data_IF_973406786647
#
_entry.id   IF_973406786647
#
_cell.length_a   1.000
_cell.length_b   1.000
_cell.length_c   1.000
_cell.angle_alpha   90.00
_cell.angle_beta   90.00
_cell.angle_gamma   90.00
#
_symmetry.space_group_name_H-M   'P 1'
#
loop_
_entity.id
_entity.type
_entity.pdbx_description
1 polymer ?
#
# COMPACT_ATOMS: atom_id res chain seq x y z
N UNK A 1 2.81 13.90 9.67
CA UNK A 1 1.38 13.54 9.87
C UNK A 1 1.19 12.24 10.52
N UNK A 2 0.11 11.88 10.45
CA UNK A 2 -0.35 10.55 10.94
C UNK A 2 -0.52 10.10 10.06
N UNK A 3 -0.31 8.65 10.42
CA UNK A 3 -0.21 6.97 9.18
C UNK A 3 -1.71 7.13 9.46
N UNK A 4 -2.23 6.75 8.30
CA UNK A 4 -3.91 6.54 8.33
C UNK A 4 -3.74 5.10 8.58
N UNK A 5 -3.03 4.10 7.64
CA UNK A 5 -2.67 2.88 8.07
C UNK A 5 -1.71 2.48 8.57
N UNK A 6 -1.83 1.55 9.63
CA UNK A 6 -1.05 0.65 10.51
C UNK A 6 -0.08 -0.34 10.32
N UNK A 7 1.20 -0.78 10.85
CA UNK A 7 1.97 -1.75 10.90
C UNK A 7 0.66 -3.18 11.26
N UNK A 8 0.94 -4.49 10.39
CA UNK A 8 -0.03 -5.50 10.44
C UNK A 8 -1.55 -5.51 9.77
N UNK A 9 -1.85 -3.89 9.19
CA UNK A 9 -2.99 -3.86 8.46
C UNK A 9 -3.00 -4.15 7.12
N UNK A 10 -4.28 -4.90 6.97
CA UNK A 10 -4.62 -5.62 5.70
C UNK A 10 -4.93 -4.34 4.62
N UNK A 11 -4.10 -4.03 3.55
CA UNK A 11 -5.07 -3.00 2.38
C UNK A 11 -5.07 -3.43 1.33
N UNK A 12 -5.44 -3.08 0.34
CA UNK A 12 -5.84 -3.22 -1.21
C UNK A 12 -5.22 -2.13 -2.12
N UNK A 13 -5.05 -2.69 -3.24
CA UNK A 13 -4.85 -1.37 -4.21
C UNK A 13 -6.24 -0.24 -4.39
N UNK A 14 -6.39 1.13 -4.67
CA UNK A 14 -7.14 1.83 -4.87
C UNK A 14 -8.03 1.52 -6.21
N UNK A 15 -7.01 1.57 -6.80
CA UNK A 15 -7.43 1.56 -8.26
C UNK A 15 -6.56 0.06 -9.25
N UNK A 16 -7.44 -0.62 -10.25
CA UNK A 16 -7.32 -1.75 -10.75
C UNK A 16 -6.73 -0.96 -11.98
N UNK A 17 -6.23 0.09 -12.29
CA UNK A 17 -6.02 0.71 -13.61
C UNK A 17 -4.61 1.33 -13.59
N UNK A 18 -2.99 1.05 -13.21
CA UNK A 18 -2.11 1.68 -13.62
C UNK A 18 -0.67 0.81 -13.95
N UNK A 19 0.21 1.22 -14.77
CA UNK A 19 0.88 -0.07 -15.87
C UNK A 19 2.38 -0.41 -15.25
N UNK A 20 2.62 -1.68 -16.37
CA UNK A 20 3.12 -2.47 -16.09
C UNK A 20 4.71 -3.21 -14.91
N UNK A 21 4.05 -4.56 -15.18
CA UNK A 21 5.16 -5.47 -14.64
C UNK A 21 4.20 -6.00 -13.55
N UNK A 22 2.96 -7.06 -14.07
CA UNK A 22 3.27 -8.60 -13.36
C UNK A 22 2.60 -8.26 -12.05
N UNK A 23 1.74 -7.91 -11.44
CA UNK A 23 1.13 -8.35 -9.74
C UNK A 23 -0.24 -7.57 -9.90
N UNK A 24 -1.08 -8.75 -9.34
CA UNK A 24 -1.75 -9.45 -8.35
C UNK A 24 -2.93 -7.90 -7.98
N UNK A 25 -3.58 -7.62 -9.18
CA UNK A 25 -4.96 -6.71 -9.30
C UNK A 25 -6.34 -7.30 -8.23
N UNK A 26 -6.06 -6.88 -6.98
CA UNK A 26 -7.26 -6.80 -5.97
C UNK A 26 -6.06 -7.98 -5.19
N UNK A 27 -5.21 -8.46 -5.11
CA UNK A 27 -4.45 -8.98 -3.95
C UNK A 27 -4.55 -8.62 -2.26
N UNK A 28 -4.72 -9.06 -1.69
CA UNK A 28 -4.75 -8.01 -0.54
C UNK A 28 -3.22 -8.24 0.18
N UNK A 29 -2.93 -7.07 0.93
CA UNK A 29 -1.37 -6.97 1.36
C UNK A 29 -1.64 -6.57 2.83
N UNK A 30 -0.66 -6.97 3.16
CA UNK A 30 0.16 -6.43 4.78
C UNK A 30 0.54 -5.17 4.62
N UNK A 31 0.63 -4.11 5.80
CA UNK A 31 1.27 -3.03 6.07
C UNK A 31 2.44 -3.41 6.41
N UNK A 32 3.65 -3.16 6.23
CA UNK A 32 5.33 -3.93 7.12
C UNK A 32 6.05 -2.91 7.21
N UNK A 33 5.99 -1.43 6.76
CA UNK A 33 6.47 -0.19 7.31
C UNK A 33 5.90 1.13 7.39
N UNK A 34 5.82 1.81 8.34
CA UNK A 34 5.79 2.99 8.00
C UNK A 34 6.76 4.18 7.28
N UNK A 35 6.48 4.64 6.35
CA UNK A 35 8.11 5.44 5.45
C UNK A 35 7.45 6.84 5.92
N UNK A 36 8.52 7.42 6.16
CA UNK A 36 7.98 8.98 6.14
C UNK A 36 7.63 9.58 4.63
N UNK A 37 6.91 10.72 4.84
CA UNK A 37 6.16 11.60 3.96
C UNK A 37 7.21 11.95 2.66
N UNK A 38 6.49 11.28 1.40
CA UNK A 38 7.35 12.14 -0.04
C UNK A 38 7.61 13.38 -0.09
N UNK A 39 8.55 14.01 -0.84
CA UNK A 39 8.55 15.23 -1.45
C UNK A 39 6.95 15.85 -1.54
N UNK A 40 5.73 15.01 -2.05
CA UNK A 40 4.65 16.17 -1.55
C UNK A 40 4.05 16.14 0.11
N UNK A 41 4.25 15.50 0.83
CA UNK A 41 3.77 15.14 2.38
C UNK A 41 3.20 14.46 1.91
N UNK A 42 3.01 13.62 1.11
CA UNK A 42 1.87 12.08 1.59
C UNK A 42 2.93 11.10 2.56
N UNK A 43 2.17 10.57 3.08
CA UNK A 43 2.56 9.32 4.00
C UNK A 43 2.27 7.91 2.79
N UNK A 44 3.73 7.54 2.97
CA UNK A 44 3.82 6.33 2.34
C UNK A 44 4.35 5.03 2.92
N UNK A 45 4.43 3.74 2.71
CA UNK A 45 3.97 2.42 3.18
C UNK A 45 4.87 1.59 2.56
N UNK A 46 5.48 0.74 2.98
CA UNK A 46 6.03 -0.79 2.61
C UNK A 46 4.68 -1.62 2.95
N UNK A 47 4.40 -2.47 1.86
CA UNK A 47 3.69 -3.51 1.64
C UNK A 47 3.65 -4.61 1.63
N UNK A 48 3.46 -5.83 2.05
CA UNK A 48 3.80 -6.84 1.40
C UNK A 48 2.74 -8.32 1.24
N UNK A 49 2.92 -8.51 0.06
CA UNK A 49 2.05 -9.53 -0.57
C UNK A 49 2.64 -10.78 -0.64
N UNK A 50 1.90 -11.88 -1.09
CA UNK A 50 2.66 -13.36 -2.02
C UNK A 50 4.07 -13.29 -2.76
N UNK A 51 3.54 -11.86 -3.58
CA UNK A 51 4.88 -11.76 -4.46
C UNK A 51 5.91 -11.27 -4.04
N UNK A 52 5.95 -10.31 -2.90
CA UNK A 52 7.01 -9.53 -2.48
C UNK A 52 6.55 -8.53 -1.59
N UNK A 53 7.35 -7.52 -1.64
CA UNK A 53 7.65 -6.47 -1.45
C UNK A 53 7.57 -5.27 -2.01
N UNK A 54 6.37 -3.82 -1.81
CA UNK A 54 6.31 -2.60 -2.65
C UNK A 54 6.63 -1.51 -2.06
N UNK A 55 6.86 -0.32 -2.14
CA UNK A 55 6.04 0.79 -1.93
C UNK A 55 5.40 1.39 -2.24
N UNK A 56 4.08 2.43 -1.80
CA UNK A 56 3.12 2.39 -2.41
C UNK A 56 2.78 4.23 -1.15
N UNK A 57 2.06 4.76 -1.98
CA UNK A 57 1.41 6.19 -0.81
C UNK A 57 0.17 5.51 -0.60
N UNK A 58 -0.32 6.36 0.48
CA UNK A 58 -1.65 6.39 1.37
C UNK A 58 -2.77 6.34 -0.03
N UNK A 59 -2.62 7.49 -0.90
CA UNK A 59 -4.22 7.12 -2.00
C UNK A 59 -3.72 6.29 -3.14
N UNK A 60 -2.95 5.30 -2.73
CA UNK A 60 -3.17 4.52 -3.77
C UNK A 60 -3.66 2.75 -3.38
N UNK A 61 -3.89 3.36 -1.81
CA UNK A 61 -4.39 1.64 -0.94
C UNK A 61 -5.49 2.16 -0.13
N UNK A 62 -6.52 1.14 0.32
CA UNK A 62 -7.34 0.97 0.51
C UNK A 62 -7.37 0.07 1.66
N UNK A 63 -8.32 0.07 2.72
CA UNK A 63 -8.94 -1.19 3.71
C UNK A 63 -8.86 -2.51 3.31
N UNK A 64 -8.54 -3.43 3.41
CA UNK A 64 -9.07 -4.66 2.61
C UNK A 64 -10.42 -4.75 3.68
N UNK A 65 -11.66 -4.92 3.49
CA UNK A 65 -12.79 -5.36 3.81
C UNK A 65 -12.34 -7.25 3.97
N UNK A 66 -12.47 -7.29 5.46
CA UNK A 66 -12.69 -8.62 6.30
C UNK A 66 -13.35 -9.50 5.43
#
# INVERSE_FOLDING_TARGET
>A
MSHKFKLGQRVRYAHTVHSDGASSRGDVCEVVRLMPEDQTGEPSYRIRSSTGERAVREGEIILAMR
#
